data_IF_804391179258
#
_entry.id   IF_804391179258
#
_cell.length_a   1.000
_cell.length_b   1.000
_cell.length_c   1.000
_cell.angle_alpha   90.00
_cell.angle_beta   90.00
_cell.angle_gamma   90.00
#
_symmetry.space_group_name_H-M   'P 1'
#
loop_
_entity.id
_entity.type
_entity.pdbx_description
1 polymer ?
#
# COMPACT_ATOMS: atom_id res chain seq x y z
N UNK A 1 8.40 26.85 9.66
CA UNK A 1 8.72 25.13 9.97
C UNK A 1 8.31 24.08 8.55
N UNK A 2 8.81 23.58 8.27
CA UNK A 2 7.76 23.11 7.04
C UNK A 2 7.15 21.36 7.95
N UNK A 3 6.01 22.41 7.53
CA UNK A 3 4.68 21.09 8.09
C UNK A 3 4.85 20.14 7.35
N UNK A 4 5.34 18.99 7.88
CA UNK A 4 5.32 17.53 7.48
C UNK A 4 4.14 16.96 7.25
N UNK A 5 3.33 16.84 5.65
CA UNK A 5 1.81 16.44 6.01
C UNK A 5 1.87 15.12 6.45
N UNK A 6 0.94 14.98 7.76
CA UNK A 6 0.43 13.98 8.05
C UNK A 6 0.26 12.59 6.79
N UNK A 7 0.43 11.76 6.67
CA UNK A 7 -0.08 10.64 6.02
C UNK A 7 -1.69 10.84 6.02
N UNK A 8 -2.22 10.62 4.60
CA UNK A 8 -3.55 11.25 4.35
C UNK A 8 -4.26 10.02 4.32
N UNK A 9 -5.03 9.88 5.44
CA UNK A 9 -5.95 9.09 5.75
C UNK A 9 -6.60 8.41 4.87
N UNK A 10 -7.24 8.96 3.75
CA UNK A 10 -7.51 8.66 2.67
C UNK A 10 -7.00 7.47 1.59
N UNK A 11 -5.21 7.56 1.99
CA UNK A 11 -4.41 6.81 0.94
C UNK A 11 -4.39 5.32 1.37
N UNK A 12 -4.42 5.41 2.79
CA UNK A 12 -4.02 3.84 3.62
C UNK A 12 -5.84 3.61 3.36
N UNK A 13 -6.62 3.60 3.04
CA UNK A 13 -8.25 3.19 2.72
C UNK A 13 -7.78 2.83 1.57
N UNK A 14 -7.59 3.20 0.73
CA UNK A 14 -7.43 3.17 -0.54
C UNK A 14 -6.78 2.44 -1.23
N UNK A 15 -5.43 2.04 -0.58
CA UNK A 15 -4.29 0.84 -0.46
C UNK A 15 -5.08 -0.30 -0.05
N UNK A 16 -5.94 -0.62 0.86
CA UNK A 16 -6.31 -1.79 1.21
C UNK A 16 -7.54 -1.91 0.81
N UNK A 17 -8.58 -1.18 0.32
CA UNK A 17 -9.70 -1.44 -0.90
C UNK A 17 -9.21 -2.06 -1.93
N UNK A 18 -8.29 -1.47 -2.80
CA UNK A 18 -7.20 -2.05 -3.60
C UNK A 18 -6.76 -3.77 -3.40
N UNK A 19 -6.23 -3.97 -2.39
CA UNK A 19 -5.41 -5.09 -1.51
C UNK A 19 -7.48 -5.94 -1.67
N UNK A 20 -8.19 -5.46 -1.20
CA UNK A 20 -9.05 -6.29 -0.70
C UNK A 20 -9.82 -6.72 -1.91
N UNK A 21 -9.45 -6.26 -3.40
CA UNK A 21 -10.33 -6.58 -4.60
C UNK A 21 -9.55 -8.05 -5.01
N UNK A 22 -8.02 -8.33 -4.45
CA UNK A 22 -7.10 -9.52 -4.65
C UNK A 22 -7.09 -10.30 -3.76
N UNK A 23 -7.35 -9.86 -2.43
CA UNK A 23 -8.03 -11.08 -1.27
C UNK A 23 -8.45 -10.81 -0.43
N UNK A 24 -9.06 -11.12 0.35
CA UNK A 24 -10.07 -10.97 1.61
C UNK A 24 -9.52 -9.88 2.55
N UNK A 25 -10.22 -8.98 3.07
CA UNK A 25 -10.12 -7.92 3.99
C UNK A 25 -9.06 -8.11 4.79
N UNK A 26 -9.40 -9.11 5.64
CA UNK A 26 -8.50 -9.62 6.84
C UNK A 26 -7.00 -10.08 6.15
N UNK A 27 -7.07 -10.90 5.48
CA UNK A 27 -5.68 -10.84 4.83
C UNK A 27 -5.32 -9.51 4.37
N UNK A 28 -5.75 -9.07 3.33
CA UNK A 28 -5.12 -7.21 2.74
C UNK A 28 -5.27 -6.22 4.02
N UNK A 29 -5.27 -6.19 4.97
CA UNK A 29 -5.00 -5.90 6.57
C UNK A 29 -3.68 -6.51 7.26
N UNK A 30 -3.61 -7.60 7.05
CA UNK A 30 -2.27 -8.37 7.66
C UNK A 30 -1.15 -7.94 6.51
N UNK A 31 -1.39 -7.75 5.43
CA UNK A 31 -0.41 -7.70 4.21
C UNK A 31 -0.12 -6.37 4.38
N UNK A 32 -0.96 -5.59 4.67
CA UNK A 32 -0.59 -3.63 4.87
C UNK A 32 0.48 -3.84 6.04
N UNK A 33 0.30 -4.47 6.70
CA UNK A 33 1.28 -4.28 8.03
C UNK A 33 2.11 -4.95 8.34
N UNK A 34 2.26 -6.43 7.79
CA UNK A 34 3.52 -7.29 7.82
C UNK A 34 3.86 -8.19 7.06
N UNK A 35 3.67 -7.67 5.50
CA UNK A 35 3.77 -8.37 4.43
C UNK A 35 4.84 -7.52 3.43
N UNK A 36 6.11 -7.79 3.10
CA UNK A 36 7.17 -6.63 2.83
C UNK A 36 6.89 -7.08 1.62
N UNK A 37 6.95 -5.66 0.37
CA UNK A 37 6.50 -5.59 -0.71
C UNK A 37 8.12 -5.85 -1.64
N UNK A 38 8.52 -6.67 -2.18
CA UNK A 38 10.04 -6.80 -2.23
C UNK A 38 10.53 -5.54 -3.53
N UNK A 39 9.41 -4.98 -3.99
CA UNK A 39 9.39 -4.66 -5.21
C UNK A 39 9.48 -3.10 -5.23
N UNK A 40 9.06 -2.65 -3.98
CA UNK A 40 9.15 -1.81 -3.47
C UNK A 40 10.43 -1.21 -2.38
N UNK A 41 11.33 -2.18 -2.71
CA UNK A 41 12.17 -2.17 -1.45
C UNK A 41 12.33 -2.51 -0.13
N UNK A 42 11.27 -3.57 0.06
CA UNK A 42 11.24 -5.19 0.58
C UNK A 42 9.87 -4.26 2.23
N UNK A 43 9.36 -3.28 2.19
CA UNK A 43 9.08 -1.77 3.00
C UNK A 43 7.31 -2.93 2.59
N UNK A 44 7.06 -2.53 3.80
CA UNK A 44 5.23 -2.95 4.33
C UNK A 44 4.76 -1.89 3.65
N UNK A 45 3.63 -2.01 3.41
CA UNK A 45 2.50 -0.54 2.81
C UNK A 45 2.23 0.45 3.97
N UNK A 46 2.31 -0.09 5.07
CA UNK A 46 2.11 0.64 6.57
C UNK A 46 3.53 1.36 6.33
N UNK A 47 4.92 0.84 6.42
CA UNK A 47 5.92 1.63 6.24
C UNK A 47 6.02 2.78 5.34
N UNK A 48 5.65 2.05 3.97
CA UNK A 48 5.67 2.98 2.85
C UNK A 48 4.46 4.51 3.13
N UNK A 49 3.61 4.06 3.67
CA UNK A 49 2.47 5.40 4.10
C UNK A 49 3.46 6.21 5.23
N UNK A 50 3.60 5.63 5.81
CA UNK A 50 4.90 6.38 7.06
C UNK A 50 6.01 7.33 6.43
N UNK A 51 6.46 7.08 5.23
CA UNK A 51 7.42 7.47 4.69
C UNK A 51 6.37 8.50 3.29
N UNK A 52 5.19 8.70 3.33
CA UNK A 52 4.51 9.68 2.02
C UNK A 52 4.96 8.76 1.06
N UNK A 53 4.90 7.25 0.43
CA UNK A 53 4.85 6.56 -0.48
C UNK A 53 3.79 5.80 -0.87
N UNK A 54 2.79 6.21 -0.62
CA UNK A 54 1.49 5.41 -0.88
C UNK A 54 0.88 5.31 -1.94
N UNK A 55 1.26 6.71 -3.14
CA UNK A 55 0.92 6.25 -4.29
C UNK A 55 1.75 5.04 -5.30
N UNK A 56 3.00 4.78 -4.92
CA UNK A 56 3.87 4.26 -5.47
C UNK A 56 3.11 2.56 -4.81
N UNK A 57 2.85 2.22 -3.89
CA UNK A 57 1.78 1.09 -3.44
C UNK A 57 0.59 0.70 -4.24
N UNK A 58 -0.05 2.10 -4.47
CA UNK A 58 -1.78 2.00 -5.44
C UNK A 58 -0.91 1.76 -6.45
N UNK A 59 0.29 2.29 -7.35
CA UNK A 59 0.51 2.37 -8.42
C UNK A 59 1.15 0.45 -8.40
N UNK A 60 1.71 -0.19 -8.00
CA UNK A 60 2.20 -1.25 -7.56
C UNK A 60 0.58 -2.16 -7.65
N UNK A 61 -0.66 -1.97 -6.53
CA UNK A 61 -1.50 -3.11 -6.58
C UNK A 61 -2.56 -2.93 -7.63
N UNK A 62 -2.26 -1.62 -8.62
CA UNK A 62 -2.68 -1.37 -9.86
C UNK A 62 -2.43 -2.60 -10.93
N UNK A 63 -0.99 -2.37 -10.84
CA UNK A 63 -0.20 -3.45 -11.87
C UNK A 63 -0.71 -4.54 -12.10
N UNK A 64 -0.75 -4.98 -10.41
CA UNK A 64 -0.95 -6.47 -10.32
C UNK A 64 -2.35 -7.15 -10.26
N UNK A 65 -3.54 -5.91 -10.11
CA UNK A 65 -5.00 -6.17 -10.62
C UNK A 65 -5.12 -5.81 -12.28
N UNK A 66 -3.88 -5.69 -12.45
CA UNK A 66 -4.16 -5.85 -14.25
C UNK A 66 -3.33 -7.09 -14.45
N UNK A 67 -3.00 -7.65 -13.99
CA UNK A 67 -2.05 -8.88 -14.44
C UNK A 67 -0.70 -8.66 -15.21
N UNK A 68 -0.22 -7.44 -14.95
CA UNK A 68 0.80 -6.95 -15.38
C UNK A 68 1.98 -7.17 -14.71
N UNK A 69 1.64 -7.78 -13.14
CA UNK A 69 2.85 -8.38 -12.03
C UNK A 69 2.26 -9.59 -11.15
N UNK A 70 3.03 -10.40 -10.70
CA UNK A 70 2.61 -11.23 -10.19
C UNK A 70 3.67 -10.89 -9.00
#
# INVERSE_FOLDING_TARGET
>A
MPSHPAPAPGLDAAILRLAGLLVPLHEAAHWFHHDPIHELGGWTAAQLSRMQRQTQVIAFLQAVLRGERD
#
